data_IF_745936548245
#
_entry.id   IF_745936548245
#
_cell.length_a   1.000
_cell.length_b   1.000
_cell.length_c   1.000
_cell.angle_alpha   90.00
_cell.angle_beta   90.00
_cell.angle_gamma   90.00
#
_symmetry.space_group_name_H-M   'P 1'
#
loop_
_entity.id
_entity.type
_entity.pdbx_description
1 polymer ?
#
# COMPACT_ATOMS: atom_id res chain seq x y z
N UNK A 1 3.79 8.80 -24.80
CA UNK A 1 3.24 7.71 -24.25
C UNK A 1 1.84 7.57 -24.76
N UNK A 2 0.68 6.53 -24.67
CA UNK A 2 -0.42 6.72 -25.16
C UNK A 2 -0.88 6.17 -23.64
N UNK A 3 -1.26 6.98 -22.96
CA UNK A 3 -2.00 7.01 -21.77
C UNK A 3 -3.70 6.21 -21.31
N UNK A 4 -4.17 5.97 -22.45
CA UNK A 4 -5.43 5.31 -22.33
C UNK A 4 -4.99 4.02 -21.38
N UNK A 5 -6.64 3.95 -19.89
CA UNK A 5 -6.50 3.03 -19.71
C UNK A 5 -6.73 1.16 -20.41
N UNK A 6 -7.30 1.82 -21.31
CA UNK A 6 -7.43 0.65 -22.14
C UNK A 6 -5.99 0.17 -22.41
N UNK A 7 -5.13 0.57 -23.02
CA UNK A 7 -3.28 0.24 -23.49
C UNK A 7 -2.66 -0.10 -22.38
N UNK A 8 -2.46 1.16 -21.35
CA UNK A 8 -1.54 0.39 -20.09
C UNK A 8 -2.56 -0.93 -19.66
N UNK A 9 -3.23 -1.00 -19.38
CA UNK A 9 -3.93 -1.95 -18.68
C UNK A 9 -3.70 -3.33 -20.04
N UNK A 10 -3.57 -3.26 -21.32
CA UNK A 10 -2.79 -4.38 -22.08
C UNK A 10 -1.67 -4.86 -22.15
N UNK A 11 -1.12 -3.99 -21.61
CA UNK A 11 0.76 -3.64 -21.47
C UNK A 11 0.74 -4.66 -19.67
N UNK A 12 -0.07 -3.78 -18.48
CA UNK A 12 -0.38 -4.69 -17.34
C UNK A 12 -0.52 -6.08 -17.46
N UNK A 13 -1.96 -6.46 -18.68
CA UNK A 13 -2.09 -7.88 -18.46
C UNK A 13 -1.00 -8.88 -19.48
N UNK A 14 -0.22 -8.33 -20.07
CA UNK A 14 0.92 -8.77 -20.87
C UNK A 14 1.43 -9.46 -19.80
N UNK A 15 2.00 -8.29 -19.08
CA UNK A 15 3.25 -8.51 -17.65
C UNK A 15 3.11 -9.61 -16.94
N UNK A 16 1.76 -9.29 -16.69
CA UNK A 16 1.48 -10.13 -15.74
C UNK A 16 1.26 -11.63 -16.09
N UNK A 17 0.96 -11.87 -17.24
CA UNK A 17 1.23 -13.42 -17.56
C UNK A 17 2.35 -13.95 -18.36
N UNK A 18 3.94 -12.96 -18.90
CA UNK A 18 5.30 -13.15 -18.94
C UNK A 18 5.52 -13.50 -17.68
N UNK A 19 5.03 -12.54 -16.10
CA UNK A 19 5.34 -13.61 -14.79
C UNK A 19 4.62 -14.61 -14.28
N UNK A 20 3.84 -14.95 -15.11
CA UNK A 20 3.52 -16.40 -15.01
C UNK A 20 2.10 -16.54 -13.86
N UNK A 21 1.43 -15.37 -13.65
CA UNK A 21 0.19 -15.18 -12.72
C UNK A 21 -0.78 -16.12 -13.00
N UNK A 22 -1.28 -16.31 -11.98
CA UNK A 22 -2.60 -17.82 -12.52
C UNK A 22 -4.05 -16.53 -13.23
N UNK A 23 -4.57 -17.23 -14.19
CA UNK A 23 -5.45 -16.79 -14.61
C UNK A 23 -6.81 -16.18 -13.87
N UNK A 24 -6.99 -16.61 -12.93
CA UNK A 24 -7.68 -16.18 -11.99
C UNK A 24 -7.44 -14.79 -11.65
N UNK A 25 -6.08 -14.52 -10.71
CA UNK A 25 -5.80 -13.32 -10.71
C UNK A 25 -5.69 -12.58 -11.83
N UNK A 26 -5.52 -13.06 -12.83
CA UNK A 26 -5.67 -11.94 -14.38
C UNK A 26 -6.49 -11.88 -14.60
N UNK A 27 -7.43 -12.66 -14.53
CA UNK A 27 -8.80 -12.23 -14.48
C UNK A 27 -9.74 -11.04 -13.57
N UNK A 28 -9.17 -11.13 -12.43
CA UNK A 28 -9.37 -10.02 -11.29
C UNK A 28 -8.83 -9.00 -11.72
N UNK A 29 -7.60 -8.70 -12.23
CA UNK A 29 -7.03 -7.22 -13.08
C UNK A 29 -7.70 -7.16 -14.28
N UNK A 30 -8.24 -7.60 -14.91
CA UNK A 30 -8.99 -7.43 -16.07
C UNK A 30 -10.41 -6.63 -15.65
N UNK A 31 -11.02 -7.16 -14.54
CA UNK A 31 -12.47 -6.96 -14.36
C UNK A 31 -12.08 -5.36 -13.56
N UNK A 32 -11.12 -5.11 -12.63
CA UNK A 32 -10.58 -3.84 -12.44
C UNK A 32 -9.97 -2.74 -13.24
N UNK A 33 -9.50 -3.39 -14.45
CA UNK A 33 -9.24 -2.29 -15.42
C UNK A 33 -10.29 -1.50 -15.89
N UNK A 34 -11.29 -2.40 -16.58
CA UNK A 34 -12.40 -2.34 -16.78
C UNK A 34 -13.26 -1.40 -16.42
N UNK A 35 -13.22 -1.45 -14.91
CA UNK A 35 -13.77 -0.65 -13.53
C UNK A 35 -13.52 0.66 -13.87
N UNK A 36 -11.81 0.61 -14.03
CA UNK A 36 -10.65 1.77 -13.54
C UNK A 36 -11.23 2.87 -15.58
N UNK A 37 -11.39 1.74 -16.61
CA UNK A 37 -11.82 2.39 -17.98
C UNK A 37 -13.21 3.23 -17.81
N UNK A 38 -13.88 2.20 -17.23
CA UNK A 38 -15.47 3.22 -17.11
C UNK A 38 -15.28 4.60 -16.70
N UNK A 39 -14.40 4.28 -15.57
CA UNK A 39 -14.25 5.74 -14.56
C UNK A 39 -13.68 6.47 -15.43
N UNK A 40 -12.71 6.65 -15.73
CA UNK A 40 -11.73 7.84 -16.17
C UNK A 40 -12.89 7.92 -18.27
N UNK A 41 -13.43 7.00 -18.10
CA UNK A 41 -14.27 7.55 -19.61
C UNK A 41 -15.22 9.23 -19.87
N UNK A 42 -16.02 9.49 -18.64
CA UNK A 42 -16.74 10.67 -18.74
C UNK A 42 -15.78 11.53 -18.58
N UNK A 43 -14.35 11.14 -18.23
CA UNK A 43 -13.40 12.48 -18.19
C UNK A 43 -11.96 12.56 -18.97
N UNK A 44 -12.04 12.11 -20.38
CA UNK A 44 -11.51 12.57 -21.84
C UNK A 44 -10.40 10.77 -21.65
N UNK A 45 -11.01 9.93 -21.12
CA UNK A 45 -10.24 8.67 -21.16
C UNK A 45 -8.81 8.40 -20.84
N UNK A 46 -8.09 9.39 -20.91
CA UNK A 46 -6.94 9.54 -20.53
C UNK A 46 -6.29 8.81 -19.16
N UNK A 47 -5.60 8.19 -18.40
CA UNK A 47 -5.37 8.18 -17.56
C UNK A 47 -4.27 9.00 -16.69
N UNK A 48 -4.35 9.33 -15.06
CA UNK A 48 -3.53 10.20 -14.65
C UNK A 48 -3.37 9.70 -13.07
N UNK A 49 -2.09 10.38 -12.46
CA UNK A 49 -1.62 9.71 -11.19
C UNK A 49 -3.30 10.25 -10.32
N UNK A 50 -3.60 11.46 -10.57
CA UNK A 50 -4.90 12.05 -9.28
C UNK A 50 -6.09 11.22 -9.56
N UNK A 51 -6.45 10.86 -11.85
CA UNK A 51 -7.27 10.13 -11.47
C UNK A 51 -7.64 8.83 -10.72
N UNK A 52 -5.86 7.91 -11.03
CA UNK A 52 -5.52 6.82 -9.75
C UNK A 52 -5.89 6.93 -8.34
N UNK A 53 -5.55 8.02 -8.55
CA UNK A 53 -5.30 8.34 -6.54
C UNK A 53 -6.72 8.36 -6.20
N UNK A 54 -7.82 8.82 -6.60
CA UNK A 54 -9.01 8.74 -6.73
C UNK A 54 -9.68 7.94 -7.11
N UNK A 55 -9.91 7.19 -8.06
CA UNK A 55 -10.19 5.77 -8.16
C UNK A 55 -9.91 5.17 -6.73
N UNK A 56 -8.79 4.77 -6.33
CA UNK A 56 -7.73 3.78 -5.29
C UNK A 56 -9.22 4.31 -4.12
N UNK A 57 -9.29 5.57 -3.75
CA UNK A 57 -10.36 5.94 -2.74
C UNK A 57 -11.31 5.65 -2.71
N UNK A 58 -12.28 4.91 -3.29
CA UNK A 58 -13.31 4.42 -4.47
C UNK A 58 -13.56 2.93 -3.53
N UNK A 59 -13.24 3.13 -1.80
CA UNK A 59 -13.14 1.92 -1.14
C UNK A 59 -14.79 1.60 -0.48
N UNK A 60 -15.94 2.81 -0.47
CA UNK A 60 -17.38 1.71 0.02
C UNK A 60 -18.15 1.71 -1.38
N UNK A 61 -18.49 0.85 -1.11
CA UNK A 61 -19.81 0.29 -1.95
C UNK A 61 -20.65 0.73 -1.95
N UNK A 62 -20.71 1.33 -3.89
CA UNK A 62 -21.91 2.10 -3.78
C UNK A 62 -23.46 1.00 -3.25
N UNK A 63 -23.83 -0.20 -3.23
CA UNK A 63 -24.41 -1.28 -3.04
C UNK A 63 -24.76 -1.37 -2.02
N UNK A 64 -23.77 -0.90 -0.76
CA UNK A 64 -23.88 -1.54 0.74
C UNK A 64 -23.61 -0.18 1.70
N UNK A 65 -23.39 1.06 1.29
CA UNK A 65 -22.91 2.15 1.87
C UNK A 65 -21.61 1.84 2.47
N UNK A 66 -21.24 0.34 2.79
CA UNK A 66 -20.28 0.28 3.68
C UNK A 66 -19.00 0.03 3.07
N UNK A 67 -17.75 0.45 4.01
CA UNK A 67 -15.97 -0.24 3.42
C UNK A 67 -16.25 -1.51 2.80
N UNK A 68 -15.30 -1.96 2.11
CA UNK A 68 -14.88 -2.85 1.22
C UNK A 68 -13.23 -3.06 1.31
N UNK A 69 -12.64 -3.66 2.14
CA UNK A 69 -11.85 -4.64 2.16
C UNK A 69 -10.98 -4.69 1.08
N UNK A 70 -11.51 -5.61 0.02
CA UNK A 70 -11.78 -6.04 -0.65
C UNK A 70 -11.54 -5.03 -2.45
N UNK A 71 -12.36 -4.02 -2.37
CA UNK A 71 -12.38 -2.66 -3.33
C UNK A 71 -10.91 -1.91 -2.67
N UNK A 72 -10.58 -1.75 -1.90
CA UNK A 72 -9.14 -0.99 -1.10
C UNK A 72 -8.15 -1.88 -1.74
N UNK A 73 -8.15 -2.89 -1.65
CA UNK A 73 -7.00 -4.03 -2.05
C UNK A 73 -6.80 -4.13 -3.46
N UNK A 74 -7.83 -4.15 -4.03
CA UNK A 74 -8.11 -4.51 -5.81
C UNK A 74 -7.53 -3.40 -6.34
N UNK A 75 -8.33 -2.22 -5.69
CA UNK A 75 -8.12 -0.47 -6.34
C UNK A 75 -6.59 0.00 -6.36
N UNK A 76 -6.16 -0.29 -4.74
CA UNK A 76 -4.83 0.34 -4.72
C UNK A 76 -4.00 -0.26 -5.27
N UNK A 77 -3.99 -1.90 -5.88
CA UNK A 77 -3.01 -2.60 -6.50
C UNK A 77 -3.29 -2.11 -8.09
N UNK A 78 -3.99 -1.88 -8.88
CA UNK A 78 -4.39 -1.46 -10.03
C UNK A 78 -3.86 0.10 -10.14
N UNK A 79 -3.81 0.39 -9.41
CA UNK A 79 -3.34 2.02 -9.42
C UNK A 79 -1.90 2.01 -8.70
N UNK A 80 -1.51 1.40 -8.51
CA UNK A 80 0.09 1.17 -8.43
C UNK A 80 0.58 0.82 -9.28
N UNK A 81 0.22 -0.15 -10.11
CA UNK A 81 0.55 -0.86 -10.98
C UNK A 81 0.58 0.29 -12.40
N UNK A 82 -0.41 0.90 -12.50
CA UNK A 82 -0.81 1.57 -13.40
C UNK A 82 0.26 3.08 -12.92
N UNK A 83 0.24 3.29 -12.09
CA UNK A 83 1.52 5.08 -11.41
C UNK A 83 2.70 4.03 -12.06
N UNK A 84 3.20 2.93 -11.49
CA UNK A 84 4.47 2.26 -11.78
C UNK A 84 4.95 2.87 -13.36
N UNK A 85 4.38 2.34 -14.16
CA UNK A 85 4.13 2.79 -15.50
C UNK A 85 4.09 3.57 -16.46
N UNK A 86 3.28 4.57 -15.85
CA UNK A 86 3.28 5.83 -16.15
C UNK A 86 4.66 6.40 -15.73
N UNK A 87 5.21 6.25 -14.71
CA UNK A 87 6.23 7.45 -13.76
C UNK A 87 7.66 6.50 -14.54
N UNK A 88 7.60 5.21 -14.95
CA UNK A 88 8.67 4.96 -14.88
C UNK A 88 9.28 4.07 -16.66
N UNK A 89 8.08 3.99 -17.26
CA UNK A 89 7.75 3.36 -18.33
C UNK A 89 7.89 1.46 -18.09
N UNK A 90 7.73 1.11 -17.12
CA UNK A 90 7.88 -0.53 -16.69
C UNK A 90 6.80 -0.46 -15.86
N UNK A 91 6.41 -1.84 -15.87
CA UNK A 91 5.47 -2.40 -15.19
C UNK A 91 5.65 -3.29 -13.85
N UNK A 92 5.75 -2.82 -12.50
CA UNK A 92 5.97 -3.50 -11.54
C UNK A 92 5.10 -4.37 -11.04
N UNK A 93 5.48 -5.82 -11.61
CA UNK A 93 4.62 -6.95 -11.16
C UNK A 93 5.05 -7.39 -9.91
N UNK A 94 6.24 -7.29 -9.48
CA UNK A 94 6.86 -7.66 -8.25
C UNK A 94 5.82 -8.14 -7.50
N UNK A 95 5.79 -9.22 -6.25
CA UNK A 95 4.97 -9.83 -5.30
C UNK A 95 5.36 -8.99 -4.03
N UNK A 96 4.56 -7.53 -4.02
CA UNK A 96 4.08 -6.73 -2.97
C UNK A 96 4.04 -7.59 -1.70
N UNK A 97 5.24 -8.33 -1.27
CA UNK A 97 4.71 -8.87 -0.13
C UNK A 97 3.71 -8.69 0.85
N UNK A 98 2.95 -9.33 1.52
CA UNK A 98 1.58 -9.12 2.66
C UNK A 98 2.47 -8.10 3.80
N UNK A 99 2.56 -7.32 3.95
CA UNK A 99 3.44 -6.83 4.52
C UNK A 99 4.01 -5.48 4.00
N UNK A 100 3.86 -5.04 3.21
CA UNK A 100 4.23 -3.30 2.40
C UNK A 100 5.54 -2.50 3.07
N UNK A 101 6.36 -3.60 3.38
CA UNK A 101 7.77 -3.42 3.92
C UNK A 101 7.89 -1.56 4.40
N UNK A 102 6.74 -0.95 4.96
CA UNK A 102 6.53 0.75 5.01
C UNK A 102 8.16 1.50 5.27
N UNK A 103 8.02 2.68 5.01
CA UNK A 103 9.33 3.67 5.50
C UNK A 103 10.52 2.50 6.56
N UNK A 104 11.53 2.50 6.65
CA UNK A 104 12.30 2.10 7.04
C UNK A 104 12.67 3.13 7.85
N UNK A 105 13.08 2.73 8.82
CA UNK A 105 14.17 3.44 9.78
C UNK A 105 15.55 3.61 9.33
N UNK A 106 15.80 4.84 9.00
CA UNK A 106 16.98 5.70 8.48
C UNK A 106 18.89 5.54 9.17
N UNK A 107 18.06 5.69 10.74
CA UNK A 107 18.89 5.61 11.98
C UNK A 107 19.89 4.18 11.88
N UNK A 108 20.97 3.82 12.22
CA UNK A 108 21.55 2.94 12.54
C UNK A 108 21.34 1.88 13.60
N UNK A 109 20.80 2.63 14.76
CA UNK A 109 19.97 2.47 15.90
C UNK A 109 18.87 1.92 15.98
N UNK A 110 18.07 2.42 15.58
CA UNK A 110 16.48 2.04 15.25
C UNK A 110 16.78 0.59 14.02
N UNK A 111 17.56 0.75 13.17
CA UNK A 111 17.35 -0.43 12.43
C UNK A 111 17.64 -1.66 13.05
N UNK A 112 18.93 -1.81 13.85
CA UNK A 112 19.08 -2.44 14.65
C UNK A 112 18.22 -2.91 15.49
N UNK A 113 17.80 -1.90 16.01
CA UNK A 113 16.51 -2.49 16.93
C UNK A 113 15.58 -2.96 16.44
N UNK A 114 15.21 -2.63 15.04
CA UNK A 114 14.19 -3.75 14.47
C UNK A 114 15.06 -4.99 14.06
N UNK A 115 15.87 -4.97 13.88
CA UNK A 115 16.31 -6.38 13.68
C UNK A 115 16.50 -7.52 14.85
N UNK A 116 16.44 -6.62 16.17
CA UNK A 116 16.83 -7.55 17.18
C UNK A 116 15.58 -8.11 17.25
N UNK A 117 14.40 -6.96 17.60
CA UNK A 117 12.84 -7.54 17.84
C UNK A 117 12.68 -8.33 17.02
N UNK A 118 12.68 -8.65 15.59
CA UNK A 118 12.75 -9.31 14.32
C UNK A 118 12.75 -11.02 14.90
N UNK A 119 14.50 -10.94 15.49
CA UNK A 119 14.90 -12.10 15.62
C UNK A 119 14.35 -12.85 16.99
N UNK A 120 14.13 -12.27 18.16
CA UNK A 120 13.38 -12.57 19.48
C UNK A 120 12.08 -12.70 19.08
N UNK A 121 11.11 -11.97 18.25
CA UNK A 121 9.71 -12.78 18.43
C UNK A 121 9.84 -13.81 17.14
N UNK A 122 11.16 -14.24 16.12
CA UNK A 122 11.07 -15.28 15.61
C UNK A 122 11.60 -16.59 16.54
N UNK A 123 12.54 -16.35 17.22
CA UNK A 123 12.81 -17.29 18.79
C UNK A 123 12.04 -17.73 18.95
N UNK A 124 11.10 -16.85 19.38
CA UNK A 124 9.35 -17.12 20.17
C UNK A 124 8.55 -17.66 19.29
N UNK A 125 8.81 -18.35 18.04
CA UNK A 125 8.18 -18.81 17.20
C UNK A 125 6.68 -18.10 16.74
N UNK A 126 6.91 -16.69 16.61
CA UNK A 126 5.57 -16.17 16.21
C UNK A 126 5.57 -16.01 14.91
N UNK A 127 4.25 -16.28 14.38
CA UNK A 127 3.98 -16.66 13.02
C UNK A 127 4.42 -14.89 12.22
N UNK A 128 5.08 -15.98 11.04
CA UNK A 128 5.38 -14.61 9.83
C UNK A 128 4.80 -13.36 9.80
N UNK A 129 3.55 -13.77 9.62
CA UNK A 129 2.27 -12.35 9.02
C UNK A 129 2.13 -11.93 10.51
N UNK A 130 2.18 -12.29 11.94
CA UNK A 130 1.94 -11.40 13.07
C UNK A 130 3.34 -10.54 13.02
N UNK A 131 4.47 -11.57 12.98
CA UNK A 131 5.88 -10.76 12.74
C UNK A 131 5.43 -8.98 11.61
N UNK A 132 5.35 -9.39 10.90
CA UNK A 132 5.37 -8.49 9.96
C UNK A 132 4.09 -7.22 9.68
N UNK A 133 3.19 -7.86 10.76
CA UNK A 133 1.84 -6.73 11.55
C UNK A 133 2.33 -6.25 12.40
N UNK A 134 2.97 -6.59 13.22
CA UNK A 134 3.64 -5.63 14.79
C UNK A 134 4.72 -4.89 14.56
N UNK A 135 5.82 -5.73 13.34
CA UNK A 135 7.22 -5.07 13.23
C UNK A 135 6.62 -3.84 12.12
N UNK A 136 5.25 -4.06 11.16
CA UNK A 136 4.79 -2.53 11.10
C UNK A 136 5.01 -1.31 11.47
N UNK A 137 3.87 -1.61 12.57
CA UNK A 137 3.53 -0.70 13.52
C UNK A 137 4.79 -0.31 14.57
N UNK A 138 5.53 -0.96 15.03
CA UNK A 138 6.76 -0.97 15.68
C UNK A 138 7.70 0.48 14.48
N UNK A 139 7.42 -0.64 13.57
CA UNK A 139 8.87 0.57 12.22
C UNK A 139 7.90 2.38 12.30
N UNK A 140 6.83 2.29 12.23
CA UNK A 140 6.45 3.28 11.44
C UNK A 140 6.37 4.24 12.48
N UNK A 141 6.67 3.87 14.06
CA UNK A 141 7.13 4.78 15.24
C UNK A 141 7.88 5.23 15.19
N UNK A 142 8.95 4.52 14.88
CA UNK A 142 10.48 4.87 14.84
C UNK A 142 10.44 5.74 13.75
N UNK A 143 10.47 5.77 12.35
CA UNK A 143 10.21 6.66 11.28
C UNK A 143 9.46 7.78 11.91
N UNK A 144 8.44 7.76 12.24
CA UNK A 144 7.46 8.60 13.26
C UNK A 144 8.49 9.79 14.19
N UNK A 145 9.60 9.25 14.95
CA UNK A 145 10.51 10.08 16.23
C UNK A 145 11.53 10.39 14.57
N UNK A 146 12.16 9.68 14.13
CA UNK A 146 13.01 10.10 12.56
C UNK A 146 12.45 11.60 12.37
N UNK A 147 11.74 11.29 11.71
CA UNK A 147 10.89 12.24 11.24
C UNK A 147 10.63 14.22 12.30
N UNK A 148 11.25 13.45 13.45
CA UNK A 148 10.86 14.82 14.84
C UNK A 148 12.17 14.65 15.31
N UNK A 149 13.29 14.43 14.35
CA UNK A 149 14.53 14.51 14.99
C UNK A 149 15.24 13.93 16.17
N UNK A 150 13.92 12.46 16.32
CA UNK A 150 14.65 11.51 17.65
C UNK A 150 15.00 10.22 16.68
N UNK A 151 16.57 10.16 17.63
CA UNK A 151 17.64 8.96 16.39
C UNK A 151 17.58 7.86 17.34
N UNK A 152 17.13 8.01 18.73
CA UNK A 152 17.25 7.06 20.23
C UNK A 152 15.83 6.69 20.69
N UNK A 153 15.65 5.56 21.17
CA UNK A 153 14.24 5.33 21.71
C UNK A 153 14.59 6.30 23.60
N UNK A 154 15.62 6.19 23.88
CA UNK A 154 16.06 6.87 25.28
C UNK A 154 15.56 8.44 25.23
N UNK A 155 15.01 9.07 23.86
CA UNK A 155 14.76 10.25 23.89
C UNK A 155 13.15 10.25 23.31
N UNK A 156 12.39 8.92 23.66
CA UNK A 156 11.11 8.81 23.67
C UNK A 156 10.70 8.92 24.57
N UNK A 157 9.12 9.68 24.61
CA UNK A 157 8.58 9.77 25.95
C UNK A 157 7.15 8.88 25.67
N UNK A 158 5.98 9.40 26.85
CA UNK A 158 5.03 9.31 26.70
C UNK A 158 4.04 10.17 25.55
N UNK A 159 4.47 11.20 25.17
CA UNK A 159 3.92 12.08 24.78
C UNK A 159 4.10 11.77 23.39
N UNK A 160 5.45 11.66 22.66
CA UNK A 160 5.57 11.11 21.53
C UNK A 160 4.98 9.82 20.93
N UNK A 161 4.61 8.89 22.30
CA UNK A 161 3.31 8.01 21.83
C UNK A 161 1.83 8.20 21.10
N UNK A 162 1.70 9.04 22.47
CA UNK A 162 0.57 9.79 22.00
C UNK A 162 0.58 10.70 20.75
N UNK A 163 1.70 11.65 20.43
CA UNK A 163 1.26 11.88 18.93
C UNK A 163 1.57 10.85 17.81
N UNK A 164 2.38 9.98 17.98
CA UNK A 164 1.89 8.97 17.10
C UNK A 164 1.02 8.35 16.84
N UNK A 165 0.10 7.86 18.14
CA UNK A 165 -1.53 7.82 17.35
C UNK A 165 -2.41 8.55 17.40
N UNK A 166 -2.10 9.96 16.97
CA UNK A 166 -2.51 11.56 16.56
C UNK A 166 -2.53 11.35 15.13
N UNK A 167 -1.36 11.21 14.47
CA UNK A 167 -0.81 11.07 13.71
C UNK A 167 -1.48 10.04 12.60
N UNK A 168 -1.84 8.99 12.97
CA UNK A 168 -2.53 7.58 12.66
C UNK A 168 -4.36 8.29 12.23
N UNK A 169 -4.45 9.35 13.28
CA UNK A 169 -6.20 9.55 13.23
C UNK A 169 -6.84 10.32 11.83
N UNK A 170 -5.52 10.60 11.09
CA UNK A 170 -5.82 11.19 9.60
C UNK A 170 -5.89 10.27 8.45
N UNK A 171 -4.75 9.24 8.92
CA UNK A 171 -5.20 8.01 7.98
C UNK A 171 -6.02 6.96 8.12
N UNK A 172 -6.85 6.87 9.30
CA UNK A 172 -7.53 5.60 10.00
C UNK A 172 -9.12 6.65 9.47
N UNK A 173 -9.95 5.30 8.44
CA UNK A 173 -11.42 5.81 8.28
C UNK A 173 -12.01 6.28 9.62
N UNK A 174 -12.98 7.50 9.60
CA UNK A 174 -13.70 7.59 10.69
C UNK A 174 -14.65 6.15 11.12
N UNK A 175 -14.71 5.44 10.06
CA UNK A 175 -15.50 4.34 10.48
C UNK A 175 -14.84 3.17 11.41
N UNK A 176 -13.58 3.18 11.36
CA UNK A 176 -12.59 2.46 12.04
C UNK A 176 -12.61 2.83 13.59
N UNK A 177 -13.34 4.50 13.88
CA UNK A 177 -12.76 4.56 15.72
C UNK A 177 -14.34 4.82 16.34
N UNK A 178 -15.44 3.89 15.98
CA UNK A 178 -16.79 3.68 16.43
C UNK A 178 -17.22 2.15 16.18
#
# INVERSE_FOLDING_TARGET
MDTTVTKIGAVVVAELRSAGYMNSTIGNYEKTIKRLADFVEERGGFYTLSLGAEFASMTTSPRTGHFSAQRRFDFGRIVGVFDSYVQSGHVDVSMRTRGGGGRQPATSEFSRLIAAWDADMADRALALATRSAYGRISRSYLVFLEDRGVVSLERADAASILEFLESLLDRWAKSSLF
#
